data_IF_970418540213
#
_entry.id   IF_970418540213
#
_cell.length_a   1.000
_cell.length_b   1.000
_cell.length_c   1.000
_cell.angle_alpha   90.00
_cell.angle_beta   90.00
_cell.angle_gamma   90.00
#
_symmetry.space_group_name_H-M   'P 1'
#
loop_
_entity.id
_entity.type
_entity.pdbx_description
1 polymer ?
#
# COMPACT_ATOMS: atom_id res chain seq x y z
N UNK A 1 20.28 -31.70 82.11
CA UNK A 1 21.14 -30.62 80.94
C UNK A 1 20.01 -31.14 79.71
N UNK A 2 18.99 -30.03 79.42
CA UNK A 2 17.80 -29.95 78.38
C UNK A 2 18.27 -29.07 77.06
N UNK A 3 18.44 -29.52 76.34
CA UNK A 3 18.77 -29.01 74.68
C UNK A 3 17.54 -28.80 74.43
N UNK A 4 17.36 -27.33 73.79
CA UNK A 4 16.63 -26.98 73.00
C UNK A 4 16.54 -26.76 71.43
N UNK A 5 15.58 -27.15 70.61
CA UNK A 5 16.26 -26.91 69.36
C UNK A 5 15.65 -25.49 68.53
N UNK A 6 16.74 -25.37 67.68
CA UNK A 6 16.72 -23.97 66.95
C UNK A 6 15.45 -23.84 65.69
N UNK A 7 14.81 -22.63 65.79
CA UNK A 7 14.00 -22.61 64.47
C UNK A 7 14.37 -22.44 63.59
N UNK A 8 14.04 -22.89 62.66
CA UNK A 8 14.83 -22.96 61.21
C UNK A 8 13.41 -21.79 60.40
N UNK A 9 14.62 -21.29 60.11
CA UNK A 9 13.69 -20.41 58.80
C UNK A 9 13.16 -20.47 57.44
N UNK A 10 11.73 -20.61 57.57
CA UNK A 10 10.98 -21.12 56.25
C UNK A 10 11.18 -19.65 55.15
N UNK A 11 12.42 -19.46 54.17
CA UNK A 11 12.18 -18.71 53.14
C UNK A 11 10.97 -19.17 52.30
N UNK A 12 9.68 -18.24 52.08
CA UNK A 12 8.94 -18.58 50.49
C UNK A 12 9.36 -17.80 49.87
N UNK A 13 9.90 -18.55 48.96
CA UNK A 13 9.95 -17.62 47.16
C UNK A 13 8.92 -17.87 46.93
N UNK A 14 8.17 -16.76 46.69
CA UNK A 14 6.87 -16.18 46.25
C UNK A 14 6.94 -15.78 44.64
N UNK A 15 7.07 -16.71 43.63
CA UNK A 15 7.37 -17.11 42.14
C UNK A 15 6.29 -16.03 41.81
N UNK A 16 6.28 -14.93 41.44
CA UNK A 16 5.60 -13.99 40.36
C UNK A 16 5.69 -14.80 38.61
N UNK A 17 4.57 -15.35 38.50
CA UNK A 17 4.70 -15.46 37.24
C UNK A 17 4.07 -14.44 36.63
N UNK A 18 5.35 -13.39 35.58
CA UNK A 18 4.42 -12.44 34.84
C UNK A 18 4.38 -13.20 33.66
N UNK A 19 2.51 -13.53 33.62
CA UNK A 19 1.59 -13.99 32.38
C UNK A 19 2.36 -12.86 31.27
N UNK A 20 2.75 -13.49 30.38
CA UNK A 20 2.99 -12.75 29.12
C UNK A 20 1.83 -12.93 28.53
N UNK A 21 1.25 -12.15 27.94
CA UNK A 21 -0.29 -12.34 26.87
C UNK A 21 -0.05 -13.27 26.03
N UNK A 22 -0.52 -13.95 25.43
CA UNK A 22 -0.56 -14.92 23.84
C UNK A 22 -0.14 -13.71 22.91
N UNK A 23 0.47 -14.50 22.31
CA UNK A 23 1.39 -13.47 20.86
C UNK A 23 -0.01 -13.18 20.26
N UNK A 24 -1.21 -14.42 19.84
CA UNK A 24 -2.15 -13.81 18.86
C UNK A 24 -2.84 -12.76 19.54
N UNK A 25 -2.81 -12.29 20.55
CA UNK A 25 -3.69 -10.93 21.19
C UNK A 25 -2.96 -10.08 20.91
N UNK A 26 -1.77 -9.89 21.08
CA UNK A 26 -0.63 -8.67 21.03
C UNK A 26 -0.65 -8.27 19.21
N UNK A 27 -0.26 -9.63 18.51
CA UNK A 27 -0.89 -8.94 16.72
C UNK A 27 -1.98 -8.51 16.57
N UNK A 28 -3.25 -8.99 17.22
CA UNK A 28 -4.67 -8.43 17.01
C UNK A 28 -4.61 -6.74 17.07
N UNK A 29 -3.99 -6.51 18.38
CA UNK A 29 -3.85 -5.33 18.82
C UNK A 29 -2.91 -4.39 17.85
N UNK A 30 -2.16 -4.92 17.96
CA UNK A 30 -1.11 -4.16 16.76
C UNK A 30 -1.74 -3.70 15.49
N UNK A 31 -2.44 -4.90 14.99
CA UNK A 31 -3.62 -4.55 13.24
C UNK A 31 -4.68 -3.57 13.92
N UNK A 32 -5.19 -3.80 14.76
CA UNK A 32 -6.40 -2.45 15.18
C UNK A 32 -5.55 -1.18 15.30
N UNK A 33 -4.50 -1.17 15.98
CA UNK A 33 -4.10 0.02 15.64
C UNK A 33 -3.67 0.96 14.71
N UNK A 34 -2.77 0.08 14.19
CA UNK A 34 -2.47 0.43 12.25
C UNK A 34 -3.68 0.77 11.26
N UNK A 35 -4.74 -0.19 11.55
CA UNK A 35 -6.53 0.28 10.79
C UNK A 35 -6.76 1.30 11.45
N UNK A 36 -6.45 1.79 12.84
CA UNK A 36 -7.11 3.31 13.18
C UNK A 36 -6.31 4.05 13.43
N UNK A 37 -5.08 4.08 12.72
CA UNK A 37 -4.14 5.18 12.12
C UNK A 37 -4.23 5.52 10.76
N UNK A 38 -4.28 4.23 9.78
CA UNK A 38 -4.83 4.44 8.42
C UNK A 38 -5.91 5.42 8.02
N UNK A 39 -7.16 4.63 9.14
CA UNK A 39 -8.12 5.45 9.46
C UNK A 39 -8.18 7.25 9.53
N UNK A 40 -7.48 7.52 10.70
CA UNK A 40 -7.50 8.49 10.88
C UNK A 40 -6.77 9.59 9.69
N UNK A 41 -5.81 9.36 9.22
CA UNK A 41 -5.16 9.81 7.67
C UNK A 41 -5.83 9.57 7.08
N UNK A 42 -6.85 8.66 6.67
CA UNK A 42 -7.69 8.29 5.47
C UNK A 42 -8.88 9.52 5.77
N UNK A 43 -9.74 10.08 6.55
CA UNK A 43 -10.43 10.82 6.71
C UNK A 43 -9.91 12.32 6.90
N UNK A 44 -8.31 12.52 6.98
CA UNK A 44 -7.65 13.99 6.46
C UNK A 44 -7.13 14.15 5.52
N UNK A 45 -7.41 12.82 4.26
CA UNK A 45 -6.35 12.56 3.15
C UNK A 45 -6.87 13.85 2.14
N UNK A 46 -6.24 15.07 1.47
CA UNK A 46 -6.52 15.48 -0.06
C UNK A 46 -5.94 14.75 -0.71
N UNK A 47 -4.80 14.85 -0.76
CA UNK A 47 -3.38 14.54 -1.78
C UNK A 47 -2.45 13.98 -0.98
N UNK A 48 -1.70 13.73 -2.55
CA UNK A 48 -0.51 12.91 -2.62
C UNK A 48 0.41 13.16 -2.90
N UNK A 49 1.72 13.64 -3.13
CA UNK A 49 2.51 13.16 -4.11
C UNK A 49 4.13 12.80 -3.74
N UNK A 50 4.23 11.74 -4.63
CA UNK A 50 5.65 11.25 -4.20
C UNK A 50 6.78 10.55 -4.80
N UNK A 51 7.95 10.68 -4.88
CA UNK A 51 8.94 10.06 -6.07
C UNK A 51 8.83 8.50 -5.98
N UNK A 52 8.60 7.66 -6.90
CA UNK A 52 8.45 6.22 -6.51
C UNK A 52 9.45 5.44 -7.85
N UNK A 53 10.16 4.75 -6.78
CA UNK A 53 10.94 3.49 -7.52
C UNK A 53 10.00 1.76 -7.83
N UNK A 54 10.09 1.64 -8.75
CA UNK A 54 8.99 0.62 -9.23
C UNK A 54 9.79 -0.23 -9.96
N UNK A 55 9.90 -1.62 -8.76
CA UNK A 55 10.62 -2.64 -9.60
C UNK A 55 9.38 -3.79 -9.84
N UNK A 56 9.51 -4.39 -11.67
CA UNK A 56 8.62 -5.24 -11.55
C UNK A 56 9.32 -6.87 -12.17
N UNK A 57 9.59 -7.83 -11.37
CA UNK A 57 10.05 -9.15 -11.51
C UNK A 57 9.11 -10.02 -12.30
N UNK A 58 10.18 -10.49 -13.51
CA UNK A 58 9.38 -11.42 -14.22
C UNK A 58 10.12 -12.64 -13.75
N UNK A 59 9.64 -13.70 -13.17
CA UNK A 59 9.94 -14.66 -12.66
C UNK A 59 10.53 -15.67 -13.46
N UNK A 60 10.11 -16.14 -14.87
CA UNK A 60 10.27 -16.86 -16.21
C UNK A 60 11.75 -16.45 -16.52
N UNK A 61 12.27 -15.35 -16.99
CA UNK A 61 13.56 -14.85 -17.27
C UNK A 61 14.43 -14.38 -16.74
N UNK A 62 13.84 -14.40 -15.02
CA UNK A 62 14.70 -13.83 -13.85
C UNK A 62 15.24 -12.45 -14.17
N UNK A 63 14.60 -11.36 -14.60
CA UNK A 63 14.73 -10.42 -15.02
C UNK A 63 14.24 -9.42 -14.17
N UNK A 64 14.21 -8.25 -13.75
CA UNK A 64 13.96 -6.30 -12.84
C UNK A 64 13.66 -6.00 -14.24
N UNK A 65 12.69 -5.25 -13.86
CA UNK A 65 12.57 -4.11 -15.01
C UNK A 65 12.41 -2.96 -14.03
N UNK A 66 12.94 -2.16 -14.07
CA UNK A 66 13.01 -0.82 -12.94
C UNK A 66 12.04 0.63 -13.62
N UNK A 67 10.98 1.22 -12.95
CA UNK A 67 10.43 2.31 -13.89
C UNK A 67 10.92 3.55 -12.12
N UNK A 68 11.04 4.49 -12.44
CA UNK A 68 11.47 5.76 -11.72
C UNK A 68 10.28 6.81 -12.48
N UNK A 69 9.72 7.50 -11.61
CA UNK A 69 8.88 9.24 -11.58
C UNK A 69 8.33 9.84 -10.49
N UNK A 70 7.12 10.18 -10.65
CA UNK A 70 6.28 10.75 -9.57
C UNK A 70 4.92 10.77 -9.51
N UNK A 71 4.40 10.32 -8.62
CA UNK A 71 2.99 9.79 -8.36
C UNK A 71 2.19 10.74 -7.76
N UNK A 72 1.01 10.77 -7.85
CA UNK A 72 0.33 12.00 -7.92
C UNK A 72 -1.10 11.02 -7.23
N UNK A 73 -1.66 11.80 -6.21
CA UNK A 73 -3.46 11.38 -5.55
C UNK A 73 -3.94 12.48 -5.24
N UNK A 74 -4.90 12.89 -5.80
CA UNK A 74 -6.26 13.53 -5.13
C UNK A 74 -7.40 13.07 -4.81
N UNK A 75 -8.40 13.36 -3.61
CA UNK A 75 -9.61 13.50 -3.90
C UNK A 75 -10.58 14.84 -4.20
N UNK A 76 -11.30 14.05 -5.15
CA UNK A 76 -12.13 15.49 -6.27
C UNK A 76 -13.34 14.86 -5.32
N UNK A 77 -14.12 15.42 -4.09
CA UNK A 77 -15.38 15.44 -4.07
C UNK A 77 -15.12 13.34 -3.11
N UNK A 78 -16.46 12.86 -4.33
CA UNK A 78 -16.42 11.51 -4.34
C UNK A 78 -15.45 10.76 -5.09
N UNK A 79 -14.87 11.43 -5.67
CA UNK A 79 -13.80 10.39 -6.93
C UNK A 79 -12.46 10.28 -6.02
N UNK A 80 -11.59 9.68 -6.46
CA UNK A 80 -10.26 9.30 -6.68
C UNK A 80 -9.44 9.52 -7.86
N UNK A 81 -8.84 10.52 -7.97
CA UNK A 81 -7.31 11.15 -9.13
C UNK A 81 -6.33 10.71 -8.64
N UNK A 82 -5.89 9.96 -9.40
CA UNK A 82 -4.10 9.94 -9.75
C UNK A 82 -3.70 9.41 -11.66
N UNK A 83 -2.22 10.79 -10.99
CA UNK A 83 -1.80 10.60 -11.78
C UNK A 83 0.31 9.63 -11.67
N UNK A 84 0.71 9.19 -12.29
CA UNK A 84 1.87 9.32 -12.48
C UNK A 84 2.35 9.38 -13.77
N UNK A 85 3.43 9.99 -13.73
CA UNK A 85 4.64 10.53 -14.66
C UNK A 85 6.08 9.98 -14.44
N UNK A 86 5.58 7.88 -14.95
CA UNK A 86 7.14 7.73 -15.24
C UNK A 86 8.07 8.17 -16.25
N UNK A 87 9.77 8.87 -15.69
CA UNK A 87 10.34 9.30 -16.76
C UNK A 87 11.62 8.19 -16.95
N UNK A 88 11.55 7.03 -16.41
CA UNK A 88 12.74 5.99 -16.55
C UNK A 88 12.19 4.67 -16.68
N UNK A 89 12.59 3.60 -17.80
CA UNK A 89 13.58 3.87 -18.58
C UNK A 89 12.81 5.01 -19.68
N UNK A 90 11.66 4.60 -20.40
CA UNK A 90 10.51 5.28 -21.09
C UNK A 90 9.40 6.23 -21.04
N UNK A 91 9.74 7.12 -21.02
CA UNK A 91 8.60 8.28 -20.58
C UNK A 91 6.95 7.65 -20.68
N UNK A 92 6.44 7.52 -19.80
CA UNK A 92 4.58 7.59 -19.65
C UNK A 92 3.82 8.24 -18.49
N UNK A 93 2.43 8.78 -19.21
CA UNK A 93 1.85 9.05 -18.21
C UNK A 93 0.37 8.62 -18.20
N UNK A 94 0.72 7.89 -16.96
CA UNK A 94 -0.52 7.37 -16.14
C UNK A 94 -1.72 8.00 -15.90
N UNK A 95 -2.99 8.40 -16.28
CA UNK A 95 -4.13 9.40 -15.80
C UNK A 95 -5.19 7.96 -14.81
N UNK A 96 -5.86 8.27 -13.88
CA UNK A 96 -7.03 7.79 -13.53
C UNK A 96 -7.96 8.53 -13.39
N UNK A 97 -8.84 8.72 -13.60
CA UNK A 97 -10.40 9.55 -13.60
C UNK A 97 -11.51 9.38 -14.05
N UNK A 98 -12.67 9.54 -12.54
CA UNK A 98 -13.85 9.30 -13.39
C UNK A 98 -13.82 7.53 -14.02
N UNK A 99 -13.27 7.12 -13.23
CA UNK A 99 -13.41 5.43 -13.52
C UNK A 99 -12.61 5.54 -15.40
N UNK A 100 -11.92 5.95 -15.29
CA UNK A 100 -10.77 5.93 -16.87
C UNK A 100 -9.95 5.80 -16.32
N UNK A 101 -9.01 4.78 -16.96
CA UNK A 101 -7.65 4.71 -17.17
C UNK A 101 -6.96 5.51 -18.36
N UNK A 102 -5.65 5.67 -18.19
CA UNK A 102 -5.49 6.64 -19.30
C UNK A 102 -3.72 6.52 -19.38
N UNK A 103 -3.51 5.74 -20.49
CA UNK A 103 -2.50 5.11 -20.69
C UNK A 103 -1.55 6.58 -21.45
N UNK A 104 -0.45 7.66 -21.59
CA UNK A 104 0.16 7.82 -22.82
C UNK A 104 1.71 7.91 -23.11
N UNK A 105 1.94 7.46 -24.11
CA UNK A 105 2.64 7.00 -24.45
C UNK A 105 3.59 7.66 -25.74
N UNK A 106 4.70 8.62 -25.16
CA UNK A 106 5.14 10.03 -26.10
C UNK A 106 5.77 9.45 -27.11
N UNK A 107 6.91 8.00 -26.76
CA UNK A 107 7.46 7.83 -27.88
C UNK A 107 6.84 7.17 -29.49
N UNK A 108 5.54 6.70 -28.87
CA UNK A 108 4.56 6.35 -30.23
C UNK A 108 3.30 7.47 -30.64
N UNK A 109 3.27 8.31 -29.85
CA UNK A 109 2.08 9.20 -30.01
C UNK A 109 0.77 8.77 -29.69
N UNK A 110 0.54 7.69 -28.51
CA UNK A 110 -0.85 6.78 -28.72
C UNK A 110 -0.86 7.14 -27.27
N UNK A 111 -2.56 7.03 -27.05
CA UNK A 111 -3.12 7.04 -25.43
C UNK A 111 -3.52 5.86 -25.94
N UNK A 112 -3.65 5.11 -24.91
CA UNK A 112 -4.95 4.15 -24.66
C UNK A 112 -5.69 3.97 -23.18
N UNK A 113 -6.82 3.65 -23.47
CA UNK A 113 -8.18 4.22 -22.96
C UNK A 113 -8.64 2.96 -22.31
N UNK A 114 -8.67 2.43 -20.64
CA UNK A 114 -9.49 1.79 -20.71
C UNK A 114 -10.30 1.79 -19.46
N UNK A 115 -11.91 1.24 -19.91
CA UNK A 115 -12.91 1.76 -18.89
C UNK A 115 -13.01 1.00 -17.64
N UNK A 116 -13.23 1.38 -16.80
CA UNK A 116 -12.93 0.52 -15.43
C UNK A 116 -14.62 -0.14 -15.62
N UNK A 117 -15.32 0.06 -16.30
CA UNK A 117 -17.03 0.01 -15.76
C UNK A 117 -17.76 -0.36 -14.72
N UNK A 118 -17.86 -1.66 -14.54
CA UNK A 118 -18.29 -2.06 -13.07
C UNK A 118 -17.47 -2.69 -12.33
N UNK A 119 -15.90 -2.41 -12.21
CA UNK A 119 -14.88 -2.40 -11.53
C UNK A 119 -14.14 -1.35 -10.66
N UNK A 120 -15.15 -0.31 -11.06
CA UNK A 120 -14.96 1.22 -10.65
C UNK A 120 -14.23 1.62 -9.77
N UNK A 121 -14.98 0.72 -8.32
CA UNK A 121 -15.11 0.89 -6.89
C UNK A 121 -13.69 0.03 -6.20
N UNK A 122 -13.82 -1.37 -7.18
CA UNK A 122 -12.72 -1.98 -7.46
C UNK A 122 -11.33 -1.40 -7.36
N UNK A 123 -11.28 -0.60 -8.51
CA UNK A 123 -10.06 0.11 -8.87
C UNK A 123 -9.69 0.51 -7.91
N UNK A 124 -10.42 1.89 -7.92
CA UNK A 124 -10.79 2.81 -6.84
C UNK A 124 -9.94 2.57 -5.44
N UNK A 125 -10.91 1.74 -5.09
CA UNK A 125 -10.25 0.84 -3.16
C UNK A 125 -8.39 0.20 -3.51
N UNK A 126 -8.20 -0.05 -5.06
CA UNK A 126 -7.09 -0.50 -5.20
C UNK A 126 -5.99 0.34 -5.38
N UNK A 127 -6.19 1.57 -6.00
CA UNK A 127 -5.71 2.94 -5.99
C UNK A 127 -4.91 3.65 -4.84
N UNK A 128 -5.75 3.30 -4.12
CA UNK A 128 -6.01 4.46 -2.96
C UNK A 128 -5.41 3.19 -1.77
N UNK A 129 -4.88 2.37 -2.36
CA UNK A 129 -4.44 1.07 -0.93
C UNK A 129 -3.04 1.67 -0.69
N UNK A 130 -3.09 2.04 0.68
CA UNK A 130 -1.94 2.64 1.55
C UNK A 130 -1.97 4.00 1.36
N UNK A 131 -2.73 4.91 0.11
CA UNK A 131 -3.04 6.43 0.04
C UNK A 131 -3.98 7.41 0.15
N UNK A 132 -4.62 7.42 1.00
CA UNK A 132 -5.48 7.74 0.96
C UNK A 132 -7.19 6.67 1.96
N UNK A 133 -6.61 5.77 1.50
CA UNK A 133 -7.60 4.65 1.97
C UNK A 133 -7.60 4.43 3.31
N UNK A 134 -9.10 4.06 3.95
CA UNK A 134 -8.55 3.92 5.16
C UNK A 134 -8.59 2.18 5.55
N UNK A 135 -8.18 2.08 6.66
CA UNK A 135 -7.65 0.79 7.54
C UNK A 135 -8.66 -0.24 7.44
N UNK A 136 -9.72 0.15 8.02
CA UNK A 136 -10.74 -0.61 8.31
C UNK A 136 -11.82 -1.02 7.17
N UNK A 137 -11.75 -0.22 5.56
CA UNK A 137 -12.19 0.03 4.52
C UNK A 137 -11.53 -0.93 3.42
N UNK A 138 -10.30 -1.49 3.87
CA UNK A 138 -9.40 -2.50 3.50
C UNK A 138 -10.22 -4.20 3.98
N UNK A 139 -10.65 -3.91 5.12
CA UNK A 139 -11.04 -5.20 5.57
C UNK A 139 -12.17 -5.94 4.71
N UNK A 140 -13.07 -4.56 4.18
CA UNK A 140 -14.10 -5.59 3.02
C UNK A 140 -13.69 -5.99 1.94
N UNK A 141 -12.50 -5.92 0.92
CA UNK A 141 -11.72 -6.51 0.31
C UNK A 141 -10.61 -7.59 0.78
N UNK A 142 -10.15 -7.43 1.65
CA UNK A 142 -8.86 -8.29 2.00
C UNK A 142 -9.09 -9.12 3.33
N UNK A 143 -8.47 -9.84 3.30
CA UNK A 143 -8.08 -10.67 4.81
C UNK A 143 -6.35 -10.02 4.98
N UNK A 144 -6.85 -9.65 6.00
CA UNK A 144 -5.83 -8.81 6.58
C UNK A 144 -4.95 -9.16 7.78
N UNK A 145 -3.71 -9.59 7.54
CA UNK A 145 -2.61 -9.85 9.10
C UNK A 145 -2.21 -8.54 9.27
N UNK A 146 -1.05 -8.24 10.43
CA UNK A 146 -0.05 -7.80 10.92
C UNK A 146 0.91 -8.77 11.14
N UNK A 147 2.22 -8.31 10.23
CA UNK A 147 3.17 -9.47 9.78
C UNK A 147 4.62 -9.00 11.01
N UNK A 148 4.33 -7.62 11.86
CA UNK A 148 5.72 -7.07 12.40
C UNK A 148 5.63 -5.80 11.99
N UNK A 149 6.85 -5.58 12.73
CA UNK A 149 7.81 -4.27 11.83
C UNK A 149 8.87 -4.09 10.95
N UNK A 150 8.84 -3.39 10.55
CA UNK A 150 10.47 -3.26 9.68
C UNK A 150 10.83 -1.83 9.24
N UNK A 151 12.13 -1.47 9.53
CA UNK A 151 12.63 -0.31 8.64
C UNK A 151 13.14 -0.11 7.16
N UNK A 152 11.97 1.03 6.82
CA UNK A 152 12.25 0.88 4.98
C UNK A 152 12.89 2.17 5.04
N UNK A 153 13.64 2.41 4.57
CA UNK A 153 14.73 4.01 4.32
C UNK A 153 14.62 4.46 5.20
N UNK A 154 14.88 4.12 6.67
CA UNK A 154 15.07 4.69 8.17
C UNK A 154 14.24 5.16 9.07
N UNK A 155 12.57 4.90 8.13
CA UNK A 155 11.26 4.54 9.27
C UNK A 155 11.12 3.18 9.28
N UNK A 156 10.61 3.01 10.38
CA UNK A 156 10.30 1.76 11.28
C UNK A 156 8.65 1.74 10.83
N UNK A 157 8.20 0.51 10.41
CA UNK A 157 7.29 0.95 9.75
C UNK A 157 6.11 -0.42 9.87
N UNK A 158 5.06 -0.38 10.02
CA UNK A 158 4.05 -1.77 10.16
C UNK A 158 3.99 -2.56 9.07
N UNK A 159 4.05 -3.87 8.93
CA UNK A 159 4.52 -4.60 7.98
C UNK A 159 2.85 -5.22 8.20
N UNK A 160 2.21 -5.42 6.77
CA UNK A 160 0.65 -6.29 6.74
C UNK A 160 0.72 -6.68 5.56
N UNK A 161 -0.17 -8.26 5.34
CA UNK A 161 -0.40 -8.73 4.76
C UNK A 161 -1.72 -8.91 4.11
N UNK A 162 -2.22 -8.77 3.03
CA UNK A 162 -3.10 -8.64 2.64
C UNK A 162 -3.60 -9.40 1.90
N UNK A 163 -4.42 -10.66 1.55
CA UNK A 163 -5.29 -11.64 0.85
C UNK A 163 -6.51 -11.23 0.36
N UNK A 164 -6.52 -11.04 -0.90
CA UNK A 164 -7.55 -10.71 -1.59
C UNK A 164 -8.70 -11.87 -1.33
N UNK A 165 -9.77 -11.00 -1.07
CA UNK A 165 -11.49 -11.87 -0.70
C UNK A 165 -11.91 -12.67 -2.18
N UNK A 166 -12.07 -12.07 -3.10
CA UNK A 166 -12.58 -11.90 -4.53
C UNK A 166 -11.90 -12.41 -4.69
N UNK A 167 -12.08 -14.35 -5.85
CA UNK A 167 -11.21 -14.80 -6.88
C UNK A 167 -11.05 -13.88 -7.84
N UNK A 168 -11.65 -13.06 -8.08
CA UNK A 168 -10.90 -12.36 -9.41
C UNK A 168 -9.62 -11.22 -9.46
N UNK A 169 -9.80 -10.92 -7.86
CA UNK A 169 -8.52 -10.32 -7.74
C UNK A 169 -7.61 -10.94 -7.32
N UNK A 170 -8.23 -12.49 -6.58
CA UNK A 170 -6.83 -13.54 -6.46
C UNK A 170 -6.50 -14.34 -7.88
N UNK A 171 -6.94 -14.03 -8.64
CA UNK A 171 -6.70 -14.48 -10.03
C UNK A 171 -5.19 -13.15 -10.59
N UNK A 172 -5.37 -11.95 -10.07
CA UNK A 172 -4.42 -10.66 -10.20
C UNK A 172 -3.35 -11.05 -9.26
N UNK A 173 -3.59 -11.06 -8.07
CA UNK A 173 -2.86 -10.88 -6.76
C UNK A 173 -2.62 -12.41 -6.17
N UNK A 174 -1.70 -13.15 -5.83
CA UNK A 174 -2.43 -14.12 -5.22
C UNK A 174 -2.10 -13.46 -3.00
N UNK A 175 -1.13 -12.36 -3.42
CA UNK A 175 -1.51 -11.53 -1.81
C UNK A 175 -0.57 -10.35 -2.13
N UNK A 176 -0.78 -9.35 -0.94
CA UNK A 176 0.17 -8.01 -1.01
C UNK A 176 0.56 -7.94 0.06
N UNK A 177 1.92 -7.02 0.20
CA UNK A 177 2.59 -7.07 1.10
C UNK A 177 2.82 -5.03 1.51
N UNK A 178 1.76 -4.63 2.81
CA UNK A 178 2.24 -2.89 2.78
C UNK A 178 3.27 -3.24 3.69
N UNK A 179 3.96 -1.90 3.60
CA UNK A 179 4.89 -1.54 4.79
C UNK A 179 4.33 0.16 5.17
N UNK A 180 3.30 -0.01 6.56
CA UNK A 180 2.80 1.57 6.38
C UNK A 180 3.42 2.13 7.68
N UNK A 181 4.02 3.63 7.39
CA UNK A 181 4.13 4.59 8.20
C UNK A 181 3.49 4.93 9.25
N UNK A 182 3.58 4.19 10.75
CA UNK A 182 2.48 4.44 11.61
C UNK A 182 2.07 5.60 12.16
N UNK A 183 3.04 7.03 11.86
CA UNK A 183 3.38 8.61 12.43
C UNK A 183 2.17 8.89 11.47
N UNK A 184 1.95 8.46 9.78
CA UNK A 184 1.48 9.09 8.81
C UNK A 184 -0.19 8.51 8.17
N UNK A 185 -0.18 7.24 8.50
CA UNK A 185 -1.00 6.24 8.52
C UNK A 185 -1.23 6.28 6.53
N UNK A 186 0.52 6.17 6.17
CA UNK A 186 0.35 5.74 4.87
C UNK A 186 1.32 4.88 4.53
N UNK A 187 1.48 3.89 3.15
CA UNK A 187 2.31 3.05 2.87
C UNK A 187 3.42 3.84 2.59
N UNK A 188 4.82 3.53 3.03
CA UNK A 188 5.90 4.01 2.04
C UNK A 188 6.54 3.02 1.16
N UNK A 189 6.22 1.62 1.36
CA UNK A 189 6.54 0.61 0.36
C UNK A 189 5.35 -0.31 -0.17
N UNK A 190 5.05 -0.89 -0.88
CA UNK A 190 4.07 -2.56 -1.00
C UNK A 190 4.76 -2.79 -2.34
N UNK A 191 4.63 -4.22 -1.91
CA UNK A 191 5.08 -5.88 -2.64
C UNK A 191 3.47 -6.19 -3.12
N UNK A 192 3.24 -6.52 -4.66
CA UNK A 192 2.41 -7.40 -5.27
C UNK A 192 2.58 -8.28 -5.24
N UNK A 193 2.59 -9.63 -4.98
CA UNK A 193 2.64 -11.13 -5.58
C UNK A 193 1.84 -11.10 -6.49
N UNK A 194 1.81 -11.86 -7.83
CA UNK A 194 1.38 -12.30 -8.67
C UNK A 194 1.43 -13.81 -8.65
N UNK A 195 0.05 -14.81 -8.99
CA UNK A 195 0.17 -16.37 -8.89
C UNK A 195 1.02 -17.02 -9.77
N UNK A 196 1.54 -16.57 -10.89
CA UNK A 196 2.97 -16.70 -11.65
C UNK A 196 3.80 -16.55 -10.96
N UNK A 197 4.08 -16.17 -9.86
CA UNK A 197 5.30 -15.82 -9.08
C UNK A 197 5.97 -14.71 -9.16
N UNK A 198 5.51 -13.94 -10.28
CA UNK A 198 6.09 -12.25 -10.28
C UNK A 198 6.08 -11.46 -9.59
N UNK A 199 6.20 -10.42 -9.38
CA UNK A 199 5.79 -9.56 -8.02
C UNK A 199 6.17 -8.21 -8.64
N UNK A 200 5.42 -7.39 -7.72
CA UNK A 200 5.93 -5.77 -8.15
C UNK A 200 6.22 -5.01 -6.78
N UNK A 201 7.43 -4.36 -6.64
CA UNK A 201 8.08 -3.70 -5.73
C UNK A 201 7.88 -1.91 -5.92
N UNK A 202 6.67 -1.27 -5.49
CA UNK A 202 6.54 -0.18 -5.18
C UNK A 202 7.88 0.52 -3.73
N UNK A 203 8.56 1.56 -4.33
CA UNK A 203 9.05 2.44 -2.58
C UNK A 203 8.58 3.70 -3.24
N UNK A 204 8.41 4.03 -2.05
CA UNK A 204 7.61 5.90 -2.27
C UNK A 204 9.10 6.90 -1.21
N UNK A 205 9.21 7.73 -2.07
CA UNK A 205 10.10 8.82 -1.40
C UNK A 205 9.96 10.33 -1.42
N UNK A 206 10.11 11.06 -0.55
CA UNK A 206 9.55 12.51 -0.57
C UNK A 206 8.09 12.83 -0.35
N UNK A 207 7.90 11.91 0.08
CA UNK A 207 5.83 12.31 0.32
C UNK A 207 5.39 13.00 1.15
N UNK A 208 4.32 14.06 -0.11
CA UNK A 208 4.28 15.17 0.92
C UNK A 208 2.17 14.88 0.40
N UNK A 209 2.08 15.27 1.82
CA UNK A 209 0.51 15.03 2.19
C UNK A 209 0.09 16.49 1.70
N UNK A 210 -1.18 16.45 1.65
CA UNK A 210 -2.79 17.95 1.91
C UNK A 210 -1.77 18.98 1.15
N UNK A 211 -0.74 18.99 -0.27
CA UNK A 211 -0.02 20.16 -0.65
C UNK A 211 -1.07 20.04 -1.61
N UNK A 212 -1.55 21.18 -2.22
CA UNK A 212 -1.94 22.01 -3.50
C UNK A 212 -1.08 21.12 -5.01
N UNK A 213 -1.82 20.00 -5.36
CA UNK A 213 -1.23 19.80 -6.44
C UNK A 213 -1.69 20.44 -7.81
N UNK A 214 -1.31 20.63 -8.62
CA UNK A 214 -2.07 21.60 -10.17
C UNK A 214 -2.90 20.32 -10.63
N UNK A 215 -3.99 21.09 -11.24
CA UNK A 215 -4.88 20.55 -12.37
C UNK A 215 -3.50 19.54 -13.41
N UNK A 216 -2.95 20.42 -13.92
CA UNK A 216 -1.86 20.19 -14.84
C UNK A 216 -1.20 18.68 -14.76
N UNK A 217 -1.36 18.22 -13.45
CA UNK A 217 -0.70 16.73 -13.20
C UNK A 217 -1.59 15.80 -13.63
N UNK A 218 -3.03 16.24 -13.34
CA UNK A 218 -4.05 15.02 -13.86
C UNK A 218 -4.74 15.10 -15.23
N UNK A 219 -3.89 15.99 -16.34
CA UNK A 219 -3.87 15.87 -17.79
C UNK A 219 -2.89 15.55 -18.54
N UNK A 220 -2.99 14.67 -19.20
CA UNK A 220 -2.08 14.29 -20.39
C UNK A 220 -1.79 15.63 -21.27
N UNK A 221 -0.31 15.82 -21.63
CA UNK A 221 0.07 16.60 -22.85
C UNK A 221 -0.23 16.13 -23.97
N UNK A 222 -1.23 15.63 -24.54
CA UNK A 222 -1.20 15.45 -26.28
C UNK A 222 -0.96 15.89 -27.10
N UNK A 223 -0.83 15.39 -28.12
CA UNK A 223 -0.75 16.57 -29.33
C UNK A 223 -2.28 16.91 -29.90
N UNK A 224 -2.40 17.11 -30.98
CA UNK A 224 -3.13 16.88 -32.09
C UNK A 224 -3.64 15.76 -32.69
N UNK A 225 -2.38 15.49 -32.99
CA UNK A 225 -2.03 14.33 -33.86
C UNK A 225 -1.96 12.72 -33.09
N UNK A 226 -2.19 13.28 -31.85
CA UNK A 226 -2.12 12.00 -30.97
C UNK A 226 -3.36 11.13 -31.55
N UNK A 227 -2.24 9.26 -31.20
CA UNK A 227 -3.91 8.28 -31.60
C UNK A 227 -4.59 8.19 -29.93
N UNK A 228 -5.81 8.04 -30.07
CA UNK A 228 -6.22 7.40 -29.19
C UNK A 228 -7.11 5.96 -29.64
N UNK A 229 -6.46 4.70 -28.85
CA UNK A 229 -7.02 3.49 -28.90
C UNK A 229 -7.79 2.93 -27.96
N UNK A 230 -8.77 2.66 -27.81
CA UNK A 230 -9.32 2.06 -26.27
C UNK A 230 -9.41 0.33 -26.97
N UNK A 231 -8.76 -0.61 -25.85
CA UNK A 231 -8.96 -1.89 -26.44
C UNK A 231 -10.29 -2.41 -25.88
N UNK A 232 -11.13 -3.15 -26.69
CA UNK A 232 -12.17 -3.63 -26.49
C UNK A 232 -11.57 -4.94 -25.61
N UNK A 233 -12.18 -4.59 -24.45
CA UNK A 233 -12.11 -5.71 -23.11
C UNK A 233 -13.84 -6.76 -23.52
#
# INVERSE_FOLDING_TARGET
>A
MRSFPKPGVWLALLLLAVASPPVRAQTNADLERVLGQMDKAAANFRSAEAIFVWNQYAKVVDETDTQKGRIFFRRNGSDTQMAADVMEPDKKYVVYSEGKVQLYQPKIDQVTVYNTGKDKAAVESFLVLGFGGGGHDMLKSFDVKYVGTETVDGVETAKLELTPKSEKLRNTFAHILLWIDPARGISVQQQFFEPSGDYRLAKYSDIRLNQKIPDQAFKLKTTGKTKVVSPQG
#
